data_IF_440944025560
#
_entry.id   IF_440944025560
#
_cell.length_a   1.000
_cell.length_b   1.000
_cell.length_c   1.000
_cell.angle_alpha   90.00
_cell.angle_beta   90.00
_cell.angle_gamma   90.00
#
_symmetry.space_group_name_H-M   'P 1'
#
loop_
_entity.id
_entity.type
_entity.pdbx_description
1 polymer ?
#
# COMPACT_ATOMS: atom_id res chain seq x y z
N UNK A 1 6.65 -38.47 15.69
CA UNK A 1 8.19 -37.24 15.23
C UNK A 1 8.20 -37.89 13.68
N UNK A 2 7.22 -36.53 13.37
CA UNK A 2 7.64 -36.37 11.65
C UNK A 2 8.27 -35.06 11.42
N UNK A 3 9.42 -35.73 10.86
CA UNK A 3 10.54 -34.94 10.17
C UNK A 3 9.50 -33.87 9.18
N UNK A 4 9.24 -32.37 9.30
CA UNK A 4 8.83 -31.93 7.91
C UNK A 4 10.63 -31.40 7.49
N UNK A 5 10.48 -31.97 5.92
CA UNK A 5 11.76 -31.44 5.31
C UNK A 5 11.41 -30.41 5.13
N UNK A 6 12.14 -29.26 5.62
CA UNK A 6 12.05 -27.89 4.26
C UNK A 6 13.69 -27.73 3.35
N UNK A 7 12.52 -28.18 2.49
CA UNK A 7 13.21 -28.29 1.16
C UNK A 7 13.45 -26.90 0.98
N UNK A 8 14.62 -26.08 1.54
CA UNK A 8 15.05 -25.01 0.78
C UNK A 8 15.37 -24.93 -0.96
N UNK A 9 14.16 -25.11 -1.51
CA UNK A 9 14.70 -24.75 -2.71
C UNK A 9 14.77 -22.94 -3.23
N UNK A 10 15.80 -22.18 -3.23
CA UNK A 10 15.66 -21.18 -3.73
C UNK A 10 14.84 -20.08 -4.69
N UNK A 11 13.87 -20.33 -4.63
CA UNK A 11 12.69 -19.84 -5.69
C UNK A 11 13.34 -18.75 -6.90
N UNK A 12 13.94 -19.64 -7.83
CA UNK A 12 14.08 -18.49 -9.13
C UNK A 12 13.28 -17.81 -9.99
N UNK A 13 12.84 -17.12 -9.54
CA UNK A 13 11.61 -15.82 -10.14
C UNK A 13 11.96 -16.41 -11.62
N UNK A 14 11.16 -16.01 -12.66
CA UNK A 14 11.15 -15.64 -14.07
C UNK A 14 11.24 -14.67 -14.23
N UNK A 15 11.40 -14.10 -15.60
CA UNK A 15 11.37 -12.52 -15.83
C UNK A 15 10.44 -11.51 -15.93
N UNK A 16 9.25 -12.62 -16.42
CA UNK A 16 7.44 -11.75 -15.78
C UNK A 16 7.36 -12.07 -14.92
N UNK A 17 7.85 -12.94 -13.97
CA UNK A 17 7.40 -12.65 -12.58
C UNK A 17 8.26 -11.12 -11.70
N UNK A 18 9.44 -11.01 -12.32
CA UNK A 18 10.65 -9.84 -11.69
C UNK A 18 9.73 -8.70 -11.96
N UNK A 19 9.59 -8.55 -13.52
CA UNK A 19 8.57 -7.39 -14.28
C UNK A 19 7.26 -7.23 -13.23
N UNK A 20 6.46 -8.31 -13.25
CA UNK A 20 5.43 -8.16 -12.18
C UNK A 20 5.64 -7.22 -10.57
N UNK A 21 6.69 -7.96 -10.00
CA UNK A 21 6.92 -7.31 -8.66
C UNK A 21 7.50 -6.06 -9.05
N UNK A 22 8.57 -5.62 -9.65
CA UNK A 22 9.05 -4.20 -10.30
C UNK A 22 7.79 -3.04 -10.47
N UNK A 23 6.26 -3.95 -10.92
CA UNK A 23 5.36 -2.69 -11.76
C UNK A 23 4.70 -3.03 -9.91
N UNK A 24 4.47 -3.60 -9.35
CA UNK A 24 3.56 -3.65 -7.70
C UNK A 24 4.63 -3.21 -7.19
N UNK A 25 5.86 -3.00 -6.91
CA UNK A 25 6.78 -2.20 -5.53
C UNK A 25 6.93 -0.68 -6.38
N UNK A 26 7.39 -0.51 -7.69
CA UNK A 26 7.58 0.90 -7.87
C UNK A 26 6.89 1.39 -9.19
N UNK A 27 6.19 0.51 -9.39
CA UNK A 27 4.79 1.16 -10.58
C UNK A 27 5.59 1.21 -11.50
N UNK A 28 6.44 0.63 -12.12
CA UNK A 28 7.34 0.25 -13.45
C UNK A 28 6.05 0.18 -14.55
N UNK A 29 6.12 0.23 -15.95
CA UNK A 29 5.35 0.07 -16.39
C UNK A 29 5.39 -1.22 -16.93
N UNK A 30 4.54 -2.42 -17.08
CA UNK A 30 4.17 -3.72 -17.89
C UNK A 30 4.17 -3.83 -19.08
N UNK A 31 5.44 -4.54 -19.92
CA UNK A 31 5.63 -5.10 -21.46
C UNK A 31 4.55 -5.61 -22.09
N UNK A 32 4.07 -5.00 -23.21
CA UNK A 32 2.96 -6.42 -23.83
C UNK A 32 3.10 -7.73 -23.45
N UNK A 33 4.30 -8.20 -23.70
CA UNK A 33 4.70 -9.77 -23.60
C UNK A 33 4.29 -10.48 -22.23
N UNK A 34 4.73 -9.29 -21.27
CA UNK A 34 4.34 -9.56 -19.54
C UNK A 34 3.21 -10.03 -19.48
N UNK A 35 2.31 -8.71 -20.19
CA UNK A 35 0.96 -8.88 -20.02
C UNK A 35 0.43 -9.65 -20.35
N UNK A 36 0.43 -10.22 -21.78
CA UNK A 36 -0.09 -11.58 -22.49
C UNK A 36 0.78 -12.94 -22.02
N UNK A 37 1.29 -12.78 -21.07
CA UNK A 37 1.73 -14.19 -20.59
C UNK A 37 1.07 -13.78 -19.29
N UNK A 38 0.67 -13.01 -18.72
CA UNK A 38 -0.05 -13.00 -17.37
C UNK A 38 -1.70 -13.37 -17.86
N UNK A 39 -2.11 -12.87 -19.08
CA UNK A 39 -3.72 -12.87 -19.16
C UNK A 39 -4.02 -13.58 -20.04
N UNK A 40 -2.99 -14.03 -20.71
CA UNK A 40 -3.69 -15.60 -21.70
C UNK A 40 -4.14 -16.63 -20.92
N UNK A 41 -3.60 -16.60 -19.90
CA UNK A 41 -3.97 -18.22 -19.15
C UNK A 41 -5.64 -17.87 -18.21
N UNK A 42 -5.82 -16.48 -18.23
CA UNK A 42 -7.51 -16.84 -18.08
C UNK A 42 -8.70 -17.37 -19.51
N UNK A 43 -7.65 -16.31 -20.57
CA UNK A 43 -8.96 -17.25 -21.80
C UNK A 43 -8.87 -18.17 -22.09
N UNK A 44 -7.37 -19.15 -22.18
CA UNK A 44 -6.95 -20.55 -23.03
C UNK A 44 -6.59 -21.09 -21.52
N UNK A 45 -6.57 -21.35 -19.95
CA UNK A 45 -6.43 -22.92 -19.10
C UNK A 45 -7.82 -22.69 -18.14
N UNK A 46 -8.07 -23.57 -18.12
CA UNK A 46 -9.16 -24.24 -17.70
C UNK A 46 -8.52 -23.88 -15.98
N UNK A 47 -9.09 -23.16 -14.92
CA UNK A 47 -10.70 -23.04 -14.63
C UNK A 47 -11.02 -21.84 -15.15
N UNK A 48 -10.44 -20.67 -15.76
CA UNK A 48 -10.73 -19.87 -15.72
C UNK A 48 -11.81 -19.45 -17.54
N UNK A 49 -11.45 -20.50 -18.10
CA UNK A 49 -11.74 -20.33 -19.54
C UNK A 49 -13.22 -20.92 -20.12
N UNK A 50 -13.83 -21.53 -18.38
CA UNK A 50 -15.05 -22.58 -18.67
C UNK A 50 -15.93 -22.05 -17.56
N UNK A 51 -15.28 -21.82 -16.88
CA UNK A 51 -16.61 -20.82 -15.72
C UNK A 51 -16.59 -19.28 -15.80
N UNK A 52 -15.63 -19.00 -16.39
CA UNK A 52 -15.54 -17.49 -16.82
C UNK A 52 -14.61 -16.51 -15.76
N UNK A 53 -14.33 -15.54 -15.83
CA UNK A 53 -13.85 -14.68 -14.59
C UNK A 53 -14.25 -13.13 -14.90
N UNK A 54 -13.91 -12.41 -13.55
CA UNK A 54 -14.03 -10.94 -13.27
C UNK A 54 -12.73 -10.39 -13.48
N UNK A 55 -12.61 -9.71 -14.26
CA UNK A 55 -11.28 -8.56 -14.22
C UNK A 55 -11.52 -7.63 -13.28
N UNK A 56 -10.74 -7.01 -12.41
CA UNK A 56 -11.33 -5.87 -11.73
C UNK A 56 -9.94 -4.89 -12.25
N UNK A 57 -10.11 -3.58 -12.24
CA UNK A 57 -9.22 -2.46 -12.43
C UNK A 57 -7.89 -2.87 -13.61
N UNK A 58 -8.78 -3.57 -14.76
CA UNK A 58 -8.26 -3.37 -16.08
C UNK A 58 -9.46 -3.70 -16.89
N UNK A 59 -9.41 -3.20 -18.46
CA UNK A 59 -8.45 -2.00 -18.91
C UNK A 59 -8.77 -0.78 -17.84
N UNK A 60 -7.87 -0.19 -18.10
CA UNK A 60 -7.53 1.38 -17.22
C UNK A 60 -7.06 2.17 -18.00
N UNK A 61 -6.45 2.26 -19.69
CA UNK A 61 -6.37 2.83 -20.69
C UNK A 61 -6.77 2.76 -21.62
N UNK A 62 -6.81 3.75 -22.82
CA UNK A 62 -6.65 3.07 -24.29
C UNK A 62 -6.15 2.05 -24.94
N UNK A 63 -5.09 2.56 -24.43
CA UNK A 63 -3.89 0.91 -25.25
C UNK A 63 -4.03 0.07 -24.58
N UNK A 64 -4.29 -0.18 -23.23
CA UNK A 64 -4.97 -1.71 -22.64
C UNK A 64 -6.39 -2.20 -23.48
N UNK A 65 -7.27 -1.40 -23.81
CA UNK A 65 -8.30 -0.99 -24.37
C UNK A 65 -7.36 -2.21 -25.56
N UNK A 66 -7.13 -1.18 -26.48
CA UNK A 66 -6.36 -1.97 -28.15
C UNK A 66 -5.66 -3.17 -27.99
N UNK A 67 -4.76 -3.02 -27.11
CA UNK A 67 -3.92 -4.63 -26.63
C UNK A 67 -5.11 -5.79 -26.58
N UNK A 68 -6.24 -5.77 -25.51
CA UNK A 68 -7.30 -6.64 -25.81
C UNK A 68 -7.32 -6.88 -26.84
N UNK A 69 -8.52 -6.00 -27.74
CA UNK A 69 -9.07 -6.17 -29.04
C UNK A 69 -7.87 -6.95 -30.19
N UNK A 70 -6.34 -6.62 -30.14
CA UNK A 70 -5.57 -7.15 -30.69
C UNK A 70 -5.47 -8.72 -30.29
N UNK A 71 -5.29 -8.81 -29.14
CA UNK A 71 -5.05 -10.26 -28.87
C UNK A 71 -6.42 -11.59 -28.71
N UNK A 72 -7.46 -10.71 -29.19
CA UNK A 72 -8.86 -11.38 -29.04
C UNK A 72 -9.32 -11.43 -27.68
N UNK A 73 -8.91 -10.92 -26.82
CA UNK A 73 -9.68 -10.68 -25.45
C UNK A 73 -10.92 -10.22 -25.02
N UNK A 74 -11.74 -11.17 -25.64
CA UNK A 74 -12.96 -10.15 -25.55
C UNK A 74 -14.02 -10.54 -24.04
N UNK A 75 -14.65 -9.59 -23.51
CA UNK A 75 -15.73 -9.80 -22.33
C UNK A 75 -16.76 -9.94 -22.92
N UNK A 76 -17.74 -10.40 -22.07
CA UNK A 76 -18.99 -10.57 -22.35
C UNK A 76 -19.97 -9.21 -21.63
N UNK A 77 -19.36 -8.99 -20.38
CA UNK A 77 -20.12 -7.83 -19.76
C UNK A 77 -19.15 -6.84 -18.97
N UNK A 78 -19.41 -5.60 -18.94
CA UNK A 78 -18.93 -4.67 -18.32
C UNK A 78 -19.66 -3.80 -17.51
N UNK A 79 -19.30 -4.18 -16.08
CA UNK A 79 -19.87 -3.22 -15.22
C UNK A 79 -19.62 -2.04 -14.79
N UNK A 80 -19.45 -1.13 -14.81
CA UNK A 80 -19.52 0.68 -14.50
C UNK A 80 -20.36 0.58 -12.85
N UNK A 81 -19.48 1.26 -11.67
CA UNK A 81 -20.33 1.49 -11.08
C UNK A 81 -20.27 2.86 -10.93
N UNK A 82 -21.20 3.71 -11.01
CA UNK A 82 -20.94 4.74 -11.05
C UNK A 82 -21.10 5.42 -9.88
N UNK A 83 -20.72 6.23 -9.36
CA UNK A 83 -21.22 6.75 -7.65
C UNK A 83 -21.03 8.55 -7.71
N UNK A 84 -21.92 9.28 -6.94
CA UNK A 84 -21.73 10.60 -7.28
C UNK A 84 -20.53 10.79 -5.90
N UNK A 85 -19.47 12.24 -6.48
CA UNK A 85 -18.43 12.01 -5.58
C UNK A 85 -18.76 12.25 -3.86
N UNK A 86 -19.80 12.86 -3.64
CA UNK A 86 -20.12 13.10 -2.16
C UNK A 86 -20.95 12.28 -1.47
N UNK A 87 -20.83 11.50 -2.33
CA UNK A 87 -21.42 9.72 -1.69
C UNK A 87 -20.32 9.07 -1.21
N UNK A 88 -18.94 8.93 -2.11
CA UNK A 88 -18.01 9.06 -1.80
C UNK A 88 -17.28 9.44 -0.54
N UNK A 89 -17.26 11.08 -0.17
CA UNK A 89 -16.90 11.59 0.70
C UNK A 89 -17.90 11.51 1.92
N UNK A 90 -18.74 11.31 1.92
CA UNK A 90 -19.86 10.72 2.94
C UNK A 90 -19.46 9.51 3.52
N UNK A 91 -19.27 8.48 3.06
CA UNK A 91 -19.30 7.38 3.22
C UNK A 91 -17.43 6.97 4.01
N UNK A 92 -16.54 7.85 3.30
CA UNK A 92 -15.11 7.19 3.38
C UNK A 92 -14.36 8.64 4.61
N UNK A 93 -14.81 9.99 4.20
CA UNK A 93 -14.38 10.82 4.79
C UNK A 93 -14.37 10.91 6.71
N UNK A 94 -15.57 10.50 7.18
CA UNK A 94 -15.86 10.46 8.47
C UNK A 94 -14.70 9.02 9.37
N UNK A 95 -14.27 8.37 9.17
CA UNK A 95 -13.71 7.45 9.39
C UNK A 95 -11.98 7.90 9.23
N UNK A 96 -11.60 8.53 8.39
CA UNK A 96 -10.50 8.95 7.75
C UNK A 96 -10.00 10.31 9.08
N UNK A 97 -11.28 10.69 8.93
CA UNK A 97 -11.25 12.31 9.97
C UNK A 97 -10.84 12.11 11.69
N UNK A 98 -12.04 10.99 11.91
CA UNK A 98 -11.43 10.56 13.46
C UNK A 98 -10.02 10.10 13.48
N UNK A 99 -9.34 9.01 12.48
CA UNK A 99 -8.09 8.78 12.83
C UNK A 99 -7.12 9.79 12.99
N UNK A 100 -7.13 10.57 11.80
CA UNK A 100 -6.75 12.39 11.25
C UNK A 100 -6.70 12.96 12.73
N UNK A 101 -8.04 13.08 12.96
CA UNK A 101 -7.96 13.97 14.45
C UNK A 101 -7.35 13.56 15.52
N UNK A 102 -7.28 12.17 16.07
CA UNK A 102 -6.49 11.30 17.14
C UNK A 102 -5.22 11.25 16.72
N UNK A 103 -4.40 11.58 15.95
CA UNK A 103 -3.24 11.88 15.49
C UNK A 103 -2.86 12.72 15.60
N UNK A 104 -3.62 14.28 15.27
CA UNK A 104 -3.18 15.74 15.51
C UNK A 104 -3.39 16.03 17.12
N UNK A 105 -4.11 15.05 17.65
CA UNK A 105 -4.06 15.59 19.05
C UNK A 105 -2.94 14.94 20.08
N UNK A 106 -2.70 13.80 19.29
CA UNK A 106 -1.75 13.25 20.10
C UNK A 106 -0.10 14.11 19.60
N UNK A 107 -0.26 13.84 18.35
CA UNK A 107 0.77 15.22 18.02
C UNK A 107 1.17 16.18 18.81
N UNK A 108 -0.12 17.08 19.03
CA UNK A 108 0.33 18.21 20.07
C UNK A 108 0.06 18.24 21.31
N UNK A 109 -0.17 16.97 22.09
CA UNK A 109 -0.06 16.43 23.62
C UNK A 109 1.53 15.71 23.73
N UNK A 110 1.74 14.92 22.58
CA UNK A 110 3.95 15.02 22.56
C UNK A 110 4.52 15.85 22.58
N UNK A 111 4.13 17.14 21.69
CA UNK A 111 4.98 18.34 21.71
C UNK A 111 5.00 19.39 23.23
N UNK A 112 3.41 19.20 23.84
CA UNK A 112 3.42 19.94 24.99
C UNK A 112 4.36 19.00 26.31
N UNK A 113 4.22 17.60 26.37
CA UNK A 113 4.79 17.28 27.42
C UNK A 113 6.16 17.08 26.94
N UNK A 114 7.12 17.39 25.47
CA UNK A 114 8.60 17.49 25.34
C UNK A 114 8.62 19.11 26.02
N UNK A 115 8.14 20.14 25.37
CA UNK A 115 8.21 21.49 26.17
C UNK A 115 8.08 21.32 27.78
N UNK A 116 7.32 21.15 28.52
CA UNK A 116 6.96 20.81 30.02
C UNK A 116 8.84 19.70 30.38
N UNK A 117 9.35 18.84 29.74
CA UNK A 117 10.28 18.23 30.00
C UNK A 117 11.55 18.95 30.05
N UNK A 118 11.66 19.48 28.84
CA UNK A 118 12.75 20.86 28.52
C UNK A 118 12.86 21.83 29.57
N UNK A 119 12.01 22.03 29.88
CA UNK A 119 11.47 23.78 30.83
C UNK A 119 12.29 23.25 32.17
N UNK A 120 11.28 21.88 32.82
CA UNK A 120 11.63 21.31 33.98
C UNK A 120 13.59 20.88 34.30
N UNK A 121 14.01 20.68 32.86
CA UNK A 121 15.53 20.47 32.75
C UNK A 121 16.00 21.11 32.97
N UNK A 122 15.68 22.71 32.60
CA UNK A 122 16.61 23.75 32.79
C UNK A 122 16.42 24.23 33.96
N UNK A 123 15.64 24.06 34.62
CA UNK A 123 14.99 24.07 36.09
C UNK A 123 15.48 23.78 37.04
N UNK A 124 15.56 22.25 36.56
CA UNK A 124 16.63 21.39 37.51
C UNK A 124 18.40 21.45 37.34
N UNK A 125 18.71 22.06 36.22
CA UNK A 125 20.39 22.52 35.83
C UNK A 125 20.19 23.44 36.75
N UNK A 126 19.42 24.71 36.53
CA UNK A 126 20.08 26.05 37.36
C UNK A 126 20.06 25.73 38.79
N UNK A 127 19.15 25.03 39.61
CA UNK A 127 19.25 24.60 40.93
C UNK A 127 20.32 23.95 41.27
N UNK A 128 20.77 23.12 40.34
CA UNK A 128 21.60 22.00 40.69
C UNK A 128 23.38 22.95 40.66
N UNK A 129 23.15 23.58 40.00
CA UNK A 129 24.10 25.05 39.52
C UNK A 129 24.40 25.93 40.87
N UNK A 130 23.43 26.51 41.36
CA UNK A 130 23.11 27.30 42.57
C UNK A 130 23.38 26.71 43.72
N UNK A 131 23.43 25.34 43.91
CA UNK A 131 23.26 24.83 44.93
C UNK A 131 24.79 24.38 45.35
N UNK A 132 25.47 23.73 43.99
CA UNK A 132 26.30 23.93 43.96
C UNK A 132 27.67 24.39 44.12
N UNK A 133 27.32 26.23 44.31
CA UNK A 133 27.75 27.10 44.57
C UNK A 133 27.65 28.10 45.46
N UNK A 134 26.78 27.32 46.63
CA UNK A 134 26.05 27.43 47.87
C UNK A 134 27.44 26.52 48.57
N UNK A 135 27.35 25.52 47.83
CA UNK A 135 28.64 24.49 48.45
C UNK A 135 29.55 24.94 48.56
N UNK A 136 30.01 24.85 47.44
CA UNK A 136 31.65 25.62 47.51
C UNK A 136 31.87 27.33 48.20
N UNK A 137 31.06 27.37 49.16
CA UNK A 137 31.51 28.55 49.88
C UNK A 137 31.14 28.47 51.23
#
# INVERSE_FOLDING_TARGET
MLEVQEGQNAEVWTEHEIAVRDHLEQGQPLSEETLEWLLSRFWRETPYKDNGFIIEGFPRSPEQVRFMAESNYLVDLVVMMTVEFESVIERLMPNKLIHWKAREAKKKENKRRLAEWKKAKRVNCTIFFFLAQLLML
#
